data_IF_852461440243
#
_entry.id   IF_852461440243
#
_cell.length_a   1.000
_cell.length_b   1.000
_cell.length_c   1.000
_cell.angle_alpha   90.00
_cell.angle_beta   90.00
_cell.angle_gamma   90.00
#
_symmetry.space_group_name_H-M   'P 1'
#
loop_
_entity.id
_entity.type
_entity.pdbx_description
1 polymer ?
#
# COMPACT_ATOMS: atom_id res chain seq x y z
N UNK A 1 17.16 -10.70 -8.24
CA UNK A 1 15.59 -11.22 -8.59
C UNK A 1 15.16 -9.99 -9.40
N UNK A 2 13.61 -10.87 -10.43
CA UNK A 2 12.88 -9.80 -11.06
C UNK A 2 12.28 -9.18 -10.15
N UNK A 3 11.72 -7.82 -10.10
CA UNK A 3 10.63 -6.89 -9.36
C UNK A 3 9.25 -7.82 -9.58
N UNK A 4 8.52 -7.82 -8.34
CA UNK A 4 6.76 -7.90 -8.73
C UNK A 4 6.36 -7.33 -9.45
N UNK A 5 5.26 -8.03 -10.07
CA UNK A 5 4.43 -7.28 -10.79
C UNK A 5 2.93 -6.96 -10.68
N UNK A 6 1.85 -6.68 -11.05
CA UNK A 6 0.19 -7.19 -11.32
C UNK A 6 -0.02 -8.24 -11.66
N UNK A 7 0.74 -8.83 -12.31
CA UNK A 7 0.56 -10.19 -12.83
C UNK A 7 0.93 -11.24 -11.85
N UNK A 8 1.33 -10.74 -11.06
CA UNK A 8 2.15 -11.65 -10.21
C UNK A 8 1.19 -11.61 -8.73
N UNK A 9 0.96 -10.54 -8.45
CA UNK A 9 0.26 -10.45 -7.04
C UNK A 9 -1.37 -10.50 -7.29
N UNK A 10 -1.75 -11.31 -5.91
CA UNK A 10 -3.21 -10.88 -5.47
C UNK A 10 -3.11 -9.85 -4.74
N UNK A 11 -3.90 -8.79 -4.82
CA UNK A 11 -4.01 -7.63 -3.57
C UNK A 11 -5.28 -7.71 -3.17
N UNK A 12 -5.43 -7.39 -1.58
CA UNK A 12 -6.76 -6.69 -1.04
C UNK A 12 -6.44 -5.57 0.20
N UNK A 13 -7.57 -5.44 0.63
CA UNK A 13 -7.10 -3.95 1.67
C UNK A 13 -8.46 -4.56 2.65
N UNK A 14 -8.10 -4.20 3.41
CA UNK A 14 -8.78 -4.62 4.70
C UNK A 14 -9.07 -4.16 6.12
N UNK A 15 -10.11 -3.64 6.41
CA UNK A 15 -10.30 -3.06 7.95
C UNK A 15 -9.74 -3.22 9.27
N UNK A 16 -8.79 -2.55 9.68
CA UNK A 16 -8.23 -2.71 11.28
C UNK A 16 -9.00 -2.07 12.60
N UNK A 17 -9.20 -0.74 12.24
CA UNK A 17 -10.07 -0.18 13.68
C UNK A 17 -11.32 -0.15 13.09
N UNK A 18 -11.20 0.94 12.20
CA UNK A 18 -11.98 1.85 11.35
C UNK A 18 -11.63 1.91 9.93
N UNK A 19 -12.85 2.60 9.42
CA UNK A 19 -12.28 2.81 7.83
C UNK A 19 -10.79 3.45 7.24
N UNK A 20 -10.60 4.17 8.33
CA UNK A 20 -9.32 5.41 8.41
C UNK A 20 -8.54 4.39 8.30
N UNK A 21 -8.41 3.50 8.78
CA UNK A 21 -7.02 2.26 8.67
C UNK A 21 -7.54 1.23 8.28
N UNK A 22 -6.34 0.88 7.39
CA UNK A 22 -6.20 -0.19 6.58
C UNK A 22 -5.28 -1.02 6.61
N UNK A 23 -5.39 -1.92 6.28
CA UNK A 23 -4.02 -3.01 5.85
C UNK A 23 -4.08 -3.29 4.36
N UNK A 24 -3.34 -3.41 3.87
CA UNK A 24 -2.93 -3.41 2.61
C UNK A 24 -2.16 -4.80 2.33
N UNK A 25 -2.62 -5.48 2.28
CA UNK A 25 -1.97 -6.78 1.35
C UNK A 25 -1.71 -7.18 0.20
N UNK A 26 -0.26 -7.51 0.36
CA UNK A 26 -0.30 -8.50 -0.80
C UNK A 26 1.03 -9.32 -1.18
N UNK A 27 0.14 -10.62 -1.78
CA UNK A 27 0.49 -12.03 -1.85
C UNK A 27 0.98 -12.25 -3.57
N UNK A 28 1.86 -13.12 -3.19
CA UNK A 28 2.91 -13.80 -4.54
C UNK A 28 2.02 -14.81 -4.84
N UNK A 29 1.28 -14.84 -5.92
CA UNK A 29 0.29 -15.97 -6.21
C UNK A 29 1.07 -16.17 -7.83
N UNK A 30 2.09 -16.13 -7.84
CA UNK A 30 3.08 -16.77 -8.83
C UNK A 30 3.73 -17.91 -8.42
N UNK A 31 4.61 -18.66 -8.99
CA UNK A 31 5.54 -19.56 -8.92
C UNK A 31 6.99 -19.63 -8.69
N UNK A 32 7.46 -18.41 -8.83
CA UNK A 32 8.66 -17.23 -8.48
C UNK A 32 8.43 -16.55 -7.67
N UNK A 33 9.77 -16.20 -7.08
CA UNK A 33 10.36 -15.50 -6.29
C UNK A 33 10.14 -14.01 -6.71
N UNK A 34 9.66 -13.31 -6.35
CA UNK A 34 9.88 -11.69 -6.52
C UNK A 34 10.25 -10.65 -5.43
N UNK A 35 10.50 -9.23 -6.16
CA UNK A 35 10.83 -8.18 -5.22
C UNK A 35 10.04 -7.35 -5.12
N UNK A 36 9.61 -7.02 -4.23
CA UNK A 36 8.79 -5.37 -3.62
C UNK A 36 9.88 -4.09 -3.37
N UNK A 37 9.80 -3.30 -3.47
CA UNK A 37 10.46 -2.22 -3.33
C UNK A 37 10.01 -1.43 -2.62
N UNK A 38 10.89 -0.61 -1.68
CA UNK A 38 10.05 1.06 -1.31
C UNK A 38 8.49 0.70 -0.56
N UNK A 39 7.44 1.00 -0.96
CA UNK A 39 6.66 1.21 -0.70
C UNK A 39 5.16 1.62 -1.86
N UNK A 40 4.30 1.21 -1.38
CA UNK A 40 2.98 1.22 -2.50
C UNK A 40 2.64 2.69 -2.73
N UNK A 41 2.73 3.05 -4.40
CA UNK A 41 2.34 4.24 -4.53
C UNK A 41 0.42 4.08 -4.30
N UNK A 42 0.28 4.63 -3.42
CA UNK A 42 -1.33 4.80 -3.36
C UNK A 42 -1.95 6.26 -3.98
N UNK A 43 -3.21 5.93 -4.69
CA UNK A 43 -4.34 6.86 -5.12
C UNK A 43 -5.60 6.92 -4.29
N UNK A 44 -6.07 7.67 -3.80
CA UNK A 44 -7.72 7.10 -2.94
C UNK A 44 -8.26 7.98 -4.26
N UNK A 45 -9.26 7.34 -4.66
CA UNK A 45 -10.40 8.30 -6.47
C UNK A 45 -9.40 8.25 -7.28
N UNK A 46 -10.46 8.06 -8.14
CA UNK A 46 -9.65 8.32 -9.61
C UNK A 46 -9.31 9.78 -9.90
N UNK A 47 -10.43 10.75 -9.14
CA UNK A 47 -9.52 12.16 -9.61
C UNK A 47 -8.75 12.90 -8.52
N UNK A 48 -8.39 11.63 -7.76
CA UNK A 48 -7.18 12.62 -6.69
C UNK A 48 -6.18 12.97 -7.23
N UNK A 49 -6.50 14.08 -7.22
CA UNK A 49 -4.56 14.77 -7.74
C UNK A 49 -3.18 14.65 -7.23
N UNK A 50 -3.17 14.01 -6.08
CA UNK A 50 -1.66 13.52 -5.81
C UNK A 50 -1.94 12.01 -5.01
N UNK A 51 -0.61 11.95 -4.78
CA UNK A 51 -0.72 10.15 -4.22
C UNK A 51 -0.28 10.21 -2.81
N UNK A 52 -0.56 9.35 -2.15
CA UNK A 52 -0.60 8.78 -0.51
C UNK A 52 0.83 9.35 -0.06
N UNK A 53 0.85 10.53 0.72
CA UNK A 53 2.64 10.40 1.47
C UNK A 53 3.33 9.42 2.13
N UNK A 54 3.97 8.72 2.11
CA UNK A 54 4.62 8.22 2.71
C UNK A 54 5.51 8.17 3.95
N UNK A 55 5.19 7.58 5.31
CA UNK A 55 5.56 7.30 6.63
C UNK A 55 7.42 7.01 6.64
N UNK A 56 8.17 7.83 6.10
CA UNK A 56 9.50 7.62 6.21
C UNK A 56 10.00 6.52 7.64
N UNK A 57 9.43 6.91 8.20
CA UNK A 57 10.21 6.39 9.65
C UNK A 57 9.73 5.00 9.77
N UNK A 58 8.44 3.97 8.93
CA UNK A 58 8.46 3.03 9.01
C UNK A 58 9.18 2.26 7.85
N UNK A 59 10.17 2.76 7.35
CA UNK A 59 11.28 2.22 6.33
C UNK A 59 12.60 1.47 7.42
N UNK A 60 11.65 -0.28 7.93
CA UNK A 60 12.65 -0.83 8.75
C UNK A 60 13.89 -1.11 8.04
N UNK A 61 14.25 -1.29 6.70
CA UNK A 61 15.25 -1.86 6.13
C UNK A 61 15.78 -0.96 4.86
N UNK A 62 16.16 0.23 4.78
CA UNK A 62 16.42 1.08 3.26
C UNK A 62 17.63 0.69 2.60
N UNK A 63 17.06 0.54 1.89
CA UNK A 63 18.08 0.02 0.11
C UNK A 63 17.49 -1.15 0.24
N UNK A 64 16.58 -1.91 0.98
CA UNK A 64 16.69 -3.40 0.49
C UNK A 64 15.14 -3.84 0.05
N UNK A 65 15.00 -4.53 -0.52
CA UNK A 65 13.91 -4.58 -1.05
C UNK A 65 12.97 -5.99 -0.26
N UNK A 66 11.65 -6.19 -0.15
CA UNK A 66 10.70 -7.25 0.36
C UNK A 66 11.16 -8.34 -0.68
N UNK A 67 11.86 -9.43 -0.66
CA UNK A 67 11.53 -10.46 -1.29
C UNK A 67 10.39 -11.54 -1.19
N UNK A 68 9.20 -11.87 -1.85
CA UNK A 68 8.05 -12.85 -1.86
C UNK A 68 8.50 -13.87 -2.25
N UNK A 69 8.83 -14.92 -1.05
CA UNK A 69 8.73 -16.32 -1.87
C UNK A 69 7.02 -16.71 -2.29
N UNK A 70 6.47 -17.38 -3.38
CA UNK A 70 5.49 -18.50 -3.86
C UNK A 70 4.42 -17.90 -2.35
N UNK A 71 2.82 -17.68 -2.80
CA UNK A 71 2.12 -17.57 -1.83
C UNK A 71 2.60 -17.04 -0.31
N UNK A 72 3.62 -16.27 -0.52
CA UNK A 72 4.15 -15.48 1.04
C UNK A 72 3.59 -13.83 0.56
N UNK A 73 3.30 -13.39 1.60
CA UNK A 73 2.41 -11.73 1.66
C UNK A 73 3.61 -11.33 2.57
N UNK A 74 3.05 -9.70 1.77
CA UNK A 74 3.73 -8.58 2.44
C UNK A 74 2.79 -7.25 2.70
N UNK A 75 2.92 -6.74 3.71
CA UNK A 75 1.84 -6.01 4.11
C UNK A 75 2.35 -4.14 3.98
N UNK A 76 1.42 -3.52 4.21
CA UNK A 76 1.78 -2.19 4.09
C UNK A 76 0.52 -1.46 5.05
N UNK A 77 0.54 -0.43 5.37
CA UNK A 77 -0.24 0.09 6.43
C UNK A 77 -0.85 1.34 5.46
N UNK A 78 -2.24 1.69 5.38
CA UNK A 78 -2.83 2.96 4.84
C UNK A 78 -4.06 3.65 5.93
N UNK A 79 -3.31 4.90 6.16
CA UNK A 79 -4.30 5.70 6.67
C UNK A 79 -4.61 6.61 6.07
N UNK A 80 -5.80 5.95 5.78
CA UNK A 80 -7.06 7.01 4.66
C UNK A 80 -7.49 8.68 5.05
N UNK A 81 -7.71 8.57 6.49
CA UNK A 81 -8.05 9.99 6.99
C UNK A 81 -7.25 10.43 8.55
N UNK A 82 -7.20 11.55 8.50
CA UNK A 82 -6.90 11.82 10.13
C UNK A 82 -8.26 11.84 10.84
N UNK A 83 -8.77 12.53 10.52
CA UNK A 83 -10.10 12.76 10.71
C UNK A 83 -10.29 14.37 10.50
N UNK A 84 -9.52 15.09 10.46
CA UNK A 84 -9.31 16.81 9.57
C UNK A 84 -10.62 16.89 8.82
N UNK A 85 -10.76 18.44 8.96
CA UNK A 85 -11.59 18.96 7.59
C UNK A 85 -11.04 19.12 6.63
N UNK A 86 -12.51 18.55 5.77
CA UNK A 86 -11.76 18.62 4.03
C UNK A 86 -11.58 17.20 3.25
N UNK A 87 -12.52 16.21 3.82
CA UNK A 87 -12.18 14.63 3.83
C UNK A 87 -13.48 14.55 1.94
N UNK A 88 -12.85 14.10 1.25
CA UNK A 88 -13.58 13.89 -0.09
C UNK A 88 -13.82 12.22 -0.01
N UNK A 89 -14.78 12.08 -0.58
CA UNK A 89 -15.04 10.18 -0.98
C UNK A 89 -14.19 9.90 -2.40
N UNK A 90 -13.50 8.80 -1.64
CA UNK A 90 -12.93 7.84 -2.54
C UNK A 90 -13.34 6.45 -2.38
N UNK A 91 -13.90 6.31 -4.02
CA UNK A 91 -14.53 5.31 -4.39
C UNK A 91 -13.66 4.12 -5.04
N UNK A 92 -12.54 4.14 -4.83
CA UNK A 92 -11.35 3.01 -5.63
C UNK A 92 -10.03 3.74 -4.70
N UNK A 93 -9.12 2.13 -4.63
CA UNK A 93 -7.85 2.62 -4.00
C UNK A 93 -7.18 1.68 -5.68
N UNK A 94 -6.02 2.83 -5.80
CA UNK A 94 -5.23 2.73 -7.08
C UNK A 94 -3.83 2.09 -6.28
N UNK A 95 -2.90 1.17 -6.54
CA UNK A 95 -2.04 0.82 -6.05
C UNK A 95 -1.12 0.66 -7.10
N UNK A 96 0.32 1.09 -6.96
CA UNK A 96 1.29 1.08 -8.32
C UNK A 96 2.78 1.07 -7.66
N UNK A 97 3.14 -0.59 -8.25
CA UNK A 97 4.20 -0.89 -7.84
C UNK A 97 5.89 -0.22 -8.16
N UNK A 98 6.45 0.35 -7.03
CA UNK A 98 7.67 0.51 -7.59
C UNK A 98 9.25 -0.45 -8.24
N UNK A 99 9.76 -0.26 -9.23
CA UNK A 99 10.76 -0.41 -9.59
C UNK A 99 11.95 -0.74 -9.13
N UNK A 100 12.79 -1.54 -9.31
CA UNK A 100 14.19 -1.72 -8.61
C UNK A 100 15.12 -0.02 -8.58
N UNK A 101 14.38 0.73 -9.81
CA UNK A 101 15.62 2.52 -9.66
C UNK A 101 14.47 3.63 -8.89
N UNK A 102 15.21 4.59 -8.59
CA UNK A 102 14.93 5.50 -7.73
C UNK A 102 13.78 5.96 -9.07
N UNK A 103 12.24 6.40 -8.22
CA UNK A 103 11.52 6.83 -9.34
C UNK A 103 11.20 6.25 -9.70
N UNK A 104 11.18 5.04 -10.49
CA UNK A 104 10.76 4.07 -11.03
C UNK A 104 9.92 3.41 -10.81
N UNK A 105 8.65 3.43 -11.67
CA UNK A 105 7.16 1.85 -11.15
C UNK A 105 7.63 0.80 -12.54
N UNK A 106 6.93 -0.21 -12.14
CA UNK A 106 7.02 -1.31 -12.76
C UNK A 106 5.21 -1.80 -12.70
N UNK A 107 5.16 -2.37 -13.79
CA UNK A 107 3.82 -3.17 -14.07
C UNK A 107 2.17 -1.70 -14.77
N UNK A 108 1.20 -2.35 -14.32
CA UNK A 108 0.66 -1.57 -14.56
C UNK A 108 -0.30 -1.64 -13.24
N UNK A 109 -0.84 -0.37 -12.96
CA UNK A 109 -1.09 -0.04 -11.45
C UNK A 109 -2.45 -1.01 -11.36
N UNK A 110 -2.86 -1.51 -9.99
CA UNK A 110 -3.89 -2.58 -9.23
C UNK A 110 -4.62 -1.49 -8.94
N UNK A 111 -6.11 -2.11 -9.39
CA UNK A 111 -7.55 -1.83 -8.69
C UNK A 111 -7.48 -2.59 -7.77
N UNK A 112 -6.62 -1.93 -5.75
CA UNK A 112 -7.45 -2.80 -4.76
C UNK A 112 -8.70 -2.50 -4.49
N UNK A 113 -8.95 -3.71 -4.08
CA UNK A 113 -10.69 -4.20 -3.96
C UNK A 113 -10.94 -3.26 -2.80
N UNK A 114 -12.25 -2.68 -2.60
CA UNK A 114 -12.66 -1.74 -2.04
C UNK A 114 -13.37 -2.64 -0.40
N UNK A 115 -12.75 -2.16 1.02
CA UNK A 115 -13.19 -2.75 1.85
C UNK A 115 -14.66 -2.14 2.56
N UNK A 116 -15.23 -1.12 1.35
CA UNK A 116 -16.46 -0.85 2.01
C UNK A 116 -17.01 0.29 0.85
N UNK A 117 -18.10 0.11 0.53
CA UNK A 117 -18.08 1.36 -0.78
C UNK A 117 -17.61 2.63 -1.26
N UNK A 118 -17.58 3.55 -0.52
CA UNK A 118 -16.94 4.25 -0.30
C UNK A 118 -15.71 4.43 1.08
N UNK A 119 -14.69 5.20 1.00
CA UNK A 119 -13.53 5.73 2.11
C UNK A 119 -13.62 7.02 1.94
N UNK A 120 -13.86 7.91 2.93
CA UNK A 120 -13.57 9.27 3.72
C UNK A 120 -11.94 9.82 3.74
N UNK A 121 -11.13 10.25 2.39
CA UNK A 121 -9.77 10.79 2.60
C UNK A 121 -9.37 11.79 2.34
N UNK A 122 -8.66 12.22 3.47
CA UNK A 122 -8.26 14.06 3.50
C UNK A 122 -6.92 14.18 2.69
N UNK A 123 -6.57 15.02 3.38
CA UNK A 123 -5.02 15.21 2.63
C UNK A 123 -3.84 14.66 3.57
N UNK A 124 -4.15 14.21 4.75
CA UNK A 124 -3.62 13.82 5.84
C UNK A 124 -3.15 12.29 5.55
N UNK A 125 -4.01 11.76 4.61
CA UNK A 125 -3.64 10.33 4.17
C UNK A 125 -2.14 10.08 4.28
N UNK A 126 -1.85 8.74 4.75
CA UNK A 126 -0.34 7.90 4.76
C UNK A 126 0.11 6.70 4.74
N UNK A 127 0.89 6.39 3.56
CA UNK A 127 1.39 4.86 3.49
C UNK A 127 2.90 4.64 4.21
N UNK A 128 2.53 3.20 4.24
CA UNK A 128 3.86 3.09 5.12
C UNK A 128 4.98 2.24 3.90
N UNK A 129 5.97 1.84 4.50
CA UNK A 129 6.99 0.85 3.40
C UNK A 129 6.24 -0.61 3.74
N UNK A 130 7.02 -1.27 2.44
CA UNK A 130 6.43 -2.48 2.53
C UNK A 130 7.07 -3.28 3.67
N UNK A 131 6.64 -4.16 4.71
CA UNK A 131 7.11 -5.27 5.27
C UNK A 131 6.39 -6.72 5.05
N UNK A 132 7.09 -8.04 5.99
CA UNK A 132 6.82 -8.34 6.14
C UNK A 132 5.86 -8.88 7.00
N UNK A 133 5.63 -7.96 8.11
CA UNK A 133 4.84 -8.42 9.85
C UNK A 133 3.92 -7.45 9.50
N UNK A 134 2.99 -7.27 9.27
CA UNK A 134 1.73 -6.94 9.17
C UNK A 134 1.67 -5.79 10.62
N UNK A 135 1.99 -5.98 11.74
CA UNK A 135 1.84 -5.70 13.17
C UNK A 135 2.99 -4.40 12.66
N UNK A 136 3.88 -4.67 12.69
CA UNK A 136 4.96 -3.84 11.91
C UNK A 136 4.39 -2.08 11.36
N UNK A 137 4.01 -2.78 9.77
CA UNK A 137 3.51 -1.46 9.51
C UNK A 137 2.08 -0.74 10.04
N UNK A 138 1.23 -1.99 10.57
CA UNK A 138 -0.11 -0.84 11.20
C UNK A 138 0.32 0.05 12.60
N UNK A 139 1.49 -0.71 13.19
CA UNK A 139 2.00 0.40 14.49
C UNK A 139 1.79 2.02 14.16
N UNK A 140 1.96 2.44 12.98
CA UNK A 140 2.66 3.56 12.43
C UNK A 140 1.08 4.53 12.47
N UNK A 141 0.36 3.74 11.99
CA UNK A 141 -1.41 4.57 11.74
C UNK A 141 -1.81 4.24 12.95
N UNK A 142 -2.00 3.26 13.71
CA UNK A 142 -2.67 2.76 14.80
C UNK A 142 -2.54 3.86 15.53
N UNK A 143 -1.77 4.54 16.10
CA UNK A 143 -1.66 5.76 17.08
C UNK A 143 -2.21 7.33 16.30
N UNK A 144 -2.73 7.19 15.32
CA UNK A 144 -3.49 8.30 14.59
C UNK A 144 -4.51 8.55 14.37
#
# INVERSE_FOLDING_TARGET
MAACTQKELAVSAVKERDLRHLALTVQNASDKKCNLYGYPIVKLGADAQFTTPVIKDSNGTPGEPVTLDPGREAYAALLVSSGNTGEHEARSITLTLQGSKADSTVGKPIDVPMPADALYADNDQRVTYWTTASGFALRFIMSK
#
